data_IF_808700262197
#
_entry.id   IF_808700262197
#
_cell.length_a   1.000
_cell.length_b   1.000
_cell.length_c   1.000
_cell.angle_alpha   90.00
_cell.angle_beta   90.00
_cell.angle_gamma   90.00
#
_symmetry.space_group_name_H-M   'P 1'
#
loop_
_entity.id
_entity.type
_entity.pdbx_description
1 polymer ?
#
# COMPACT_ATOMS: atom_id res chain seq x y z
N UNK A 1 12.03 0.33 0.31
CA UNK A 1 11.08 -0.33 0.24
C UNK A 1 10.23 -0.18 0.05
N UNK A 2 9.85 1.20 0.20
CA UNK A 2 8.34 2.01 0.69
C UNK A 2 7.38 2.16 -0.81
N UNK A 3 8.55 2.39 -2.12
CA UNK A 3 7.87 2.64 -3.21
C UNK A 3 7.20 1.17 -4.13
N UNK A 4 8.42 0.28 -3.52
CA UNK A 4 7.60 -1.33 -3.96
C UNK A 4 6.29 -1.73 -3.40
N UNK A 5 6.60 -1.33 -1.72
CA UNK A 5 5.10 -1.94 -1.06
C UNK A 5 3.65 -1.19 -1.66
N UNK A 6 4.02 0.31 -2.05
CA UNK A 6 3.31 0.72 -2.96
C UNK A 6 2.63 0.32 -4.11
N UNK A 7 3.46 0.23 -5.07
CA UNK A 7 3.32 -1.10 -6.32
C UNK A 7 2.20 -2.27 -5.85
N UNK A 8 3.05 -2.81 -5.20
CA UNK A 8 2.09 -3.86 -4.42
C UNK A 8 1.01 -4.09 -3.70
N UNK A 9 0.86 -3.06 -3.26
CA UNK A 9 -0.68 -2.11 -2.82
C UNK A 9 -1.13 -2.19 -3.81
N UNK A 10 -0.98 -1.38 -4.70
CA UNK A 10 -2.02 -0.97 -6.01
C UNK A 10 -2.08 -2.33 -6.70
N UNK A 11 -1.10 -3.36 -6.62
CA UNK A 11 -1.66 -4.41 -7.07
C UNK A 11 -2.51 -5.08 -6.84
N UNK A 12 -2.65 -5.56 -5.68
CA UNK A 12 -3.46 -5.92 -4.36
C UNK A 12 -4.89 -5.29 -4.87
N UNK A 13 -4.81 -4.44 -4.63
CA UNK A 13 -6.46 -3.47 -4.74
C UNK A 13 -6.73 -3.54 -6.46
N UNK A 14 -6.03 -3.51 -7.51
CA UNK A 14 -6.48 -3.43 -8.49
C UNK A 14 -7.20 -5.09 -8.91
N UNK A 15 -6.25 -5.76 -8.77
CA UNK A 15 -6.70 -7.61 -8.59
C UNK A 15 -7.90 -7.74 -7.95
N UNK A 16 -8.33 -7.22 -6.79
CA UNK A 16 -9.58 -7.40 -6.22
C UNK A 16 -10.75 -6.81 -6.69
N UNK A 17 -10.42 -5.23 -6.67
CA UNK A 17 -11.87 -4.54 -7.34
C UNK A 17 -11.73 -3.85 -8.88
N UNK A 18 -10.79 -4.97 -9.57
CA UNK A 18 -10.92 -4.85 -11.14
C UNK A 18 -10.08 -3.11 -11.48
N UNK A 19 -9.93 -1.90 -9.85
CA UNK A 19 -10.23 -0.46 -10.18
C UNK A 19 -8.20 -0.52 -9.91
N UNK A 20 -7.73 0.36 -11.09
CA UNK A 20 -6.46 1.14 -10.71
C UNK A 20 -6.36 1.93 -9.77
N UNK A 21 -7.62 2.56 -9.47
CA UNK A 21 -7.70 3.90 -8.71
C UNK A 21 -6.94 3.25 -7.20
N UNK A 22 -5.83 4.33 -6.61
CA UNK A 22 -5.02 4.41 -5.85
C UNK A 22 -5.79 5.22 -4.31
N UNK A 23 -6.78 6.17 -4.54
CA UNK A 23 -7.34 6.54 -3.72
C UNK A 23 -8.92 4.99 -3.23
N UNK A 24 -8.95 4.54 -3.93
CA UNK A 24 -10.03 3.58 -3.82
C UNK A 24 -9.69 2.52 -3.21
N UNK A 25 -8.66 2.34 -1.90
CA UNK A 25 -8.13 0.84 -1.63
C UNK A 25 -9.61 0.20 -0.92
N UNK A 26 -10.04 -0.48 -1.94
CA UNK A 26 -11.17 -1.34 -0.92
C UNK A 26 -11.19 -2.63 -0.11
N UNK A 27 -9.55 -3.07 -0.57
CA UNK A 27 -9.28 -4.39 -0.03
C UNK A 27 -8.23 -3.96 1.28
N UNK A 28 -8.24 -4.43 2.80
CA UNK A 28 -7.99 -4.26 4.09
C UNK A 28 -6.60 -4.44 3.89
N UNK A 29 -6.23 -5.24 2.97
CA UNK A 29 -4.83 -5.94 2.76
C UNK A 29 -3.95 -4.68 1.89
N UNK A 30 -4.42 -4.36 1.09
CA UNK A 30 -3.81 -3.25 0.13
C UNK A 30 -3.97 -1.73 1.16
N UNK A 31 -4.80 -1.60 2.07
CA UNK A 31 -4.24 -0.46 3.43
C UNK A 31 -3.62 -0.41 3.70
N UNK A 32 -3.44 -1.91 4.24
CA UNK A 32 -2.64 -2.27 5.31
C UNK A 32 -0.95 -1.88 4.88
N UNK A 33 -1.13 -2.52 3.75
CA UNK A 33 0.48 -2.54 2.89
C UNK A 33 0.96 -0.71 2.52
N UNK A 34 -0.20 -0.19 1.91
CA UNK A 34 -0.39 1.93 1.89
C UNK A 34 0.51 1.83 3.15
N UNK A 35 -0.53 1.73 4.41
CA UNK A 35 0.37 2.51 5.79
C UNK A 35 1.32 1.95 6.23
N UNK A 36 2.19 0.98 5.66
CA UNK A 36 3.38 0.39 6.17
C UNK A 36 4.13 1.21 5.63
N UNK A 37 3.82 1.52 3.88
CA UNK A 37 4.81 1.82 3.02
C UNK A 37 4.90 2.85 2.82
N UNK A 38 3.67 3.85 3.61
CA UNK A 38 4.24 5.56 4.53
C UNK A 38 5.12 5.79 5.54
N UNK A 39 4.87 4.82 6.10
CA UNK A 39 5.65 4.49 7.80
C UNK A 39 7.02 4.23 7.38
N UNK A 40 7.42 3.41 6.37
CA UNK A 40 8.40 3.35 6.15
C UNK A 40 9.27 4.50 5.46
N UNK A 41 8.46 5.15 4.48
CA UNK A 41 8.99 6.15 3.92
C UNK A 41 9.36 7.61 5.32
N UNK A 42 8.57 7.63 5.82
CA UNK A 42 8.57 8.41 7.13
C UNK A 42 9.59 8.18 7.92
N UNK A 43 10.20 6.79 8.09
CA UNK A 43 11.22 6.42 8.98
C UNK A 43 10.04 5.98 10.52
N UNK A 44 9.56 5.69 10.35
CA UNK A 44 8.49 5.60 11.97
C UNK A 44 8.81 3.81 12.26
N UNK A 45 9.25 3.51 13.61
CA UNK A 45 9.23 2.46 14.73
C UNK A 45 8.22 1.54 14.01
N UNK A 46 8.87 -0.11 13.64
CA UNK A 46 9.86 -0.69 13.85
C UNK A 46 11.10 0.12 12.19
N UNK A 47 10.28 0.52 11.43
CA UNK A 47 11.34 0.54 10.30
C UNK A 47 12.10 1.86 9.70
N UNK A 48 12.80 2.68 10.81
CA UNK A 48 13.65 3.12 10.91
C UNK A 48 14.75 3.05 10.18
#
# INVERSE_FOLDING_TARGET
AASASILFSSMINAWTSGQWDITQLTNTTSCLLLTTAIAMKLGLTPFH
#
